data_IF_084971183351
#
_entry.id   IF_084971183351
#
_cell.length_a   1.000
_cell.length_b   1.000
_cell.length_c   1.000
_cell.angle_alpha   90.00
_cell.angle_beta   90.00
_cell.angle_gamma   90.00
#
_symmetry.space_group_name_H-M   'P 1'
#
loop_
_entity.id
_entity.type
_entity.pdbx_description
1 polymer ?
#
# COMPACT_ATOMS: atom_id res chain seq x y z
N UNK A 1 84.37 45.46 35.19
CA UNK A 1 83.50 46.24 34.47
C UNK A 1 82.19 44.70 34.67
N UNK A 2 81.03 44.98 35.78
CA UNK A 2 79.69 44.32 35.49
C UNK A 2 79.95 42.82 35.35
N UNK A 3 78.67 42.55 36.10
CA UNK A 3 78.68 41.21 36.55
C UNK A 3 77.95 40.35 36.11
N UNK A 4 78.05 38.41 36.74
CA UNK A 4 76.55 37.86 36.98
C UNK A 4 76.32 36.76 36.22
N UNK A 5 75.81 35.87 37.20
CA UNK A 5 74.79 34.82 36.77
C UNK A 5 73.89 34.23 35.44
N UNK A 6 73.66 32.90 35.36
CA UNK A 6 72.78 31.85 36.15
C UNK A 6 72.68 30.46 35.74
N UNK A 7 72.58 29.95 36.50
CA UNK A 7 72.23 27.99 36.58
C UNK A 7 70.49 28.07 35.78
N UNK A 8 70.65 26.98 35.25
CA UNK A 8 69.76 26.25 34.53
C UNK A 8 70.00 25.23 33.71
N UNK A 9 69.39 23.99 34.45
CA UNK A 9 68.66 23.08 34.72
C UNK A 9 67.69 22.66 33.96
N UNK A 10 68.47 20.93 33.76
CA UNK A 10 67.81 20.75 32.31
C UNK A 10 65.84 20.68 32.25
N UNK A 11 65.45 20.46 30.98
CA UNK A 11 64.28 19.92 30.16
C UNK A 11 64.73 18.39 29.35
N UNK A 12 63.78 17.76 29.90
CA UNK A 12 63.75 16.53 28.75
C UNK A 12 62.71 17.40 27.79
N UNK A 13 63.23 16.85 26.67
CA UNK A 13 62.53 17.25 25.09
C UNK A 13 61.49 16.17 25.52
N UNK A 14 60.15 17.25 24.70
CA UNK A 14 58.96 15.97 24.53
C UNK A 14 59.52 15.14 23.89
N UNK A 15 59.01 13.96 24.28
CA UNK A 15 59.18 12.56 23.21
C UNK A 15 57.67 13.22 22.63
N UNK A 16 57.87 13.69 21.47
CA UNK A 16 56.54 14.13 20.65
C UNK A 16 55.35 12.08 20.47
N UNK A 17 54.44 12.14 20.36
CA UNK A 17 53.42 11.26 20.39
C UNK A 17 53.33 10.84 19.22
N UNK A 18 54.35 10.37 17.87
CA UNK A 18 54.12 10.24 16.97
C UNK A 18 53.96 8.75 16.34
N UNK A 19 53.61 8.27 17.57
CA UNK A 19 53.01 6.48 17.70
C UNK A 19 51.35 6.67 17.58
N UNK A 20 50.64 7.76 16.98
CA UNK A 20 49.12 7.87 16.79
C UNK A 20 48.82 8.15 15.33
N UNK A 21 49.61 8.47 14.33
CA UNK A 21 49.35 8.65 13.10
C UNK A 21 49.44 7.80 12.01
N UNK A 22 50.25 6.86 12.28
CA UNK A 22 50.98 5.43 11.32
C UNK A 22 49.46 4.72 11.56
N UNK A 23 49.64 4.32 12.82
CA UNK A 23 48.29 4.09 13.39
C UNK A 23 47.21 3.56 13.01
N UNK A 24 46.47 4.79 12.67
CA UNK A 24 45.45 5.44 12.60
C UNK A 24 44.97 5.39 11.07
N UNK A 25 46.52 5.40 10.44
CA UNK A 25 46.16 4.96 8.57
C UNK A 25 45.95 3.45 8.38
N UNK A 26 46.58 2.62 8.96
CA UNK A 26 46.35 1.27 8.87
C UNK A 26 45.14 1.10 9.36
N UNK A 27 44.00 1.82 10.53
CA UNK A 27 43.01 1.27 10.29
C UNK A 27 41.75 1.23 9.54
N UNK A 28 41.93 2.86 9.19
CA UNK A 28 41.83 3.80 7.74
C UNK A 28 41.86 2.80 6.48
N UNK A 29 43.13 1.93 6.26
CA UNK A 29 43.34 1.05 5.16
C UNK A 29 42.43 -0.07 5.15
N UNK A 30 42.45 -0.88 6.90
CA UNK A 30 41.86 -1.74 6.79
C UNK A 30 40.56 -1.32 7.15
N UNK A 31 39.37 -0.64 7.10
CA UNK A 31 38.52 -0.02 7.12
C UNK A 31 37.60 0.18 5.26
N UNK A 32 39.07 0.31 4.89
CA UNK A 32 38.45 0.39 3.27
C UNK A 32 38.61 -1.09 2.32
N UNK A 33 39.25 -1.81 2.97
CA UNK A 33 39.76 -3.19 2.99
C UNK A 33 38.43 -3.81 2.10
N UNK A 34 38.39 -4.28 0.98
CA UNK A 34 37.24 -4.62 0.17
C UNK A 34 37.16 -6.10 -0.11
N UNK A 35 37.10 -6.43 0.87
CA UNK A 35 36.80 -8.17 1.25
C UNK A 35 35.75 -8.39 1.93
N UNK A 36 34.82 -7.23 2.84
CA UNK A 36 33.56 -7.74 3.15
C UNK A 36 32.66 -6.91 2.43
N UNK A 37 31.72 -7.34 2.46
CA UNK A 37 30.45 -6.76 2.02
C UNK A 37 29.71 -6.16 2.90
N UNK A 38 29.52 -4.92 3.00
CA UNK A 38 29.00 -3.72 3.84
C UNK A 38 27.49 -3.66 3.28
N UNK A 39 26.91 -3.93 4.44
CA UNK A 39 24.97 -3.76 4.63
C UNK A 39 25.03 -2.39 4.92
N UNK A 40 24.29 -1.26 4.50
CA UNK A 40 23.51 0.18 5.05
C UNK A 40 22.46 -0.48 5.89
N UNK A 41 22.90 -0.14 6.71
CA UNK A 41 21.40 -0.09 7.73
C UNK A 41 20.63 1.15 7.63
N UNK A 42 20.90 2.32 8.09
CA UNK A 42 20.84 4.07 7.80
C UNK A 42 21.54 4.48 6.74
N UNK A 43 20.77 5.10 5.96
CA UNK A 43 21.55 5.91 5.15
C UNK A 43 21.60 7.44 6.01
N UNK A 44 22.68 8.09 5.16
CA UNK A 44 23.14 9.59 6.29
C UNK A 44 21.48 10.19 5.18
N UNK A 45 21.06 10.97 6.07
CA UNK A 45 19.40 11.93 5.37
C UNK A 45 20.38 13.21 5.89
N UNK A 46 20.59 14.08 5.03
CA UNK A 46 21.07 15.51 5.41
C UNK A 46 20.03 16.15 5.88
N UNK A 47 20.73 17.16 7.13
CA UNK A 47 19.80 17.99 7.89
C UNK A 47 18.31 18.87 7.28
N UNK A 48 17.64 17.76 7.12
CA UNK A 48 16.19 18.82 7.23
C UNK A 48 15.40 18.48 5.72
N UNK A 49 15.79 17.22 5.26
CA UNK A 49 14.45 17.01 4.30
C UNK A 49 13.11 16.38 4.64
N UNK A 50 12.53 16.99 4.46
CA UNK A 50 11.18 17.04 4.64
C UNK A 50 10.02 15.76 4.35
N UNK A 51 9.87 15.19 5.29
CA UNK A 51 8.55 14.12 4.93
C UNK A 51 8.11 14.54 3.59
N UNK A 52 7.39 13.62 2.85
CA UNK A 52 6.69 13.68 1.94
C UNK A 52 5.60 13.90 2.34
N UNK A 53 4.38 15.12 2.76
CA UNK A 53 3.43 15.14 2.87
C UNK A 53 2.35 14.25 2.42
N UNK A 54 1.73 13.33 2.66
CA UNK A 54 1.01 12.16 2.69
C UNK A 54 -0.34 13.14 1.73
N UNK A 55 0.15 12.82 0.16
CA UNK A 55 -0.85 13.56 -0.76
C UNK A 55 -2.24 12.75 -0.70
N UNK A 56 -2.82 13.76 -0.35
CA UNK A 56 -4.08 13.78 -0.43
C UNK A 56 -5.29 13.20 -1.81
N UNK A 57 -4.32 13.38 -3.02
CA UNK A 57 -4.26 12.70 -4.23
C UNK A 57 -4.71 10.95 -4.16
N UNK A 58 -3.32 10.62 -3.17
CA UNK A 58 -3.44 9.04 -3.24
C UNK A 58 -4.65 8.44 -2.43
N UNK A 59 -5.84 9.24 -2.03
CA UNK A 59 -6.46 8.80 -1.19
C UNK A 59 -7.49 9.06 -1.94
N UNK A 60 -7.57 9.81 -2.23
CA UNK A 60 -9.15 10.45 -2.91
C UNK A 60 -8.91 9.76 -4.53
N UNK A 61 -8.07 9.34 -5.46
CA UNK A 61 -7.98 9.03 -6.05
C UNK A 61 -8.52 7.56 -6.44
N UNK A 62 -8.63 6.50 -5.65
CA UNK A 62 -8.86 4.83 -5.30
C UNK A 62 -10.67 4.83 -5.34
N UNK A 63 -10.96 6.01 -4.33
CA UNK A 63 -12.74 6.52 -3.93
C UNK A 63 -13.37 6.79 -5.72
N UNK A 64 -12.77 7.65 -5.76
CA UNK A 64 -12.96 8.58 -7.25
C UNK A 64 -13.32 7.48 -8.76
N UNK A 65 -11.97 6.53 -8.76
CA UNK A 65 -11.95 5.55 -9.61
C UNK A 65 -13.44 4.49 -9.24
N UNK A 66 -13.04 3.97 -8.08
CA UNK A 66 -14.19 3.11 -7.77
C UNK A 66 -15.98 3.89 -7.95
N UNK A 67 -16.14 5.02 -7.80
CA UNK A 67 -17.27 5.50 -7.66
C UNK A 67 -17.50 5.14 -9.94
N UNK A 68 -16.40 6.02 -10.68
CA UNK A 68 -16.86 5.89 -11.64
C UNK A 68 -17.11 4.70 -12.22
N UNK A 69 -16.17 3.79 -11.72
CA UNK A 69 -16.41 2.29 -12.13
C UNK A 69 -17.77 1.80 -12.03
N UNK A 70 -18.56 2.38 -10.92
CA UNK A 70 -20.07 1.31 -10.28
C UNK A 70 -20.43 2.37 -11.58
N UNK A 71 -20.44 3.62 -11.87
CA UNK A 71 -21.31 4.71 -12.40
C UNK A 71 -21.32 4.10 -13.95
N UNK A 72 -20.01 3.21 -14.61
CA UNK A 72 -19.81 2.98 -15.56
C UNK A 72 -20.62 1.46 -15.99
N UNK A 73 -20.38 0.33 -14.98
CA UNK A 73 -21.10 -0.42 -14.91
C UNK A 73 -22.50 -0.52 -15.01
N UNK A 74 -23.29 0.56 -14.13
CA UNK A 74 -24.63 0.27 -13.74
C UNK A 74 -25.33 1.14 -15.31
N UNK A 75 -24.45 1.95 -15.88
CA UNK A 75 -24.54 2.33 -17.45
C UNK A 75 -25.03 1.78 -17.96
N UNK A 76 -24.30 0.69 -18.11
CA UNK A 76 -23.76 -0.32 -19.13
C UNK A 76 -24.93 -1.66 -18.90
N UNK A 77 -25.40 -2.26 -17.67
CA UNK A 77 -25.86 -2.91 -17.60
C UNK A 77 -27.78 -2.66 -17.37
N UNK A 78 -27.59 -1.36 -17.08
CA UNK A 78 -28.84 -0.47 -17.54
C UNK A 78 -29.54 -0.30 -19.02
N UNK A 79 -27.73 -0.12 -20.08
CA UNK A 79 -28.30 -0.53 -21.56
C UNK A 79 -28.37 -1.59 -21.78
N UNK A 80 -28.31 -2.55 -21.69
CA UNK A 80 -28.13 -3.89 -21.71
C UNK A 80 -29.94 -4.39 -21.75
N UNK A 81 -30.07 -4.21 -20.20
CA UNK A 81 -31.44 -4.46 -19.79
C UNK A 81 -32.57 -3.47 -20.68
N UNK A 82 -32.25 -2.76 -20.62
CA UNK A 82 -33.22 -1.56 -21.48
C UNK A 82 -33.62 -1.74 -22.75
N UNK A 83 -32.42 -2.40 -23.76
CA UNK A 83 -32.71 -2.90 -24.89
C UNK A 83 -33.28 -3.87 -24.98
N UNK A 84 -33.59 -4.99 -24.28
CA UNK A 84 -34.04 -6.22 -24.03
C UNK A 84 -35.36 -6.38 -23.47
N UNK A 85 -35.55 -5.05 -22.41
CA UNK A 85 -37.19 -4.92 -22.26
C UNK A 85 -37.96 -3.99 -24.10
N UNK A 86 -37.34 -3.48 -24.54
CA UNK A 86 -37.56 -3.04 -25.82
C UNK A 86 -37.92 -3.88 -27.15
N UNK A 87 -37.21 -4.89 -26.72
CA UNK A 87 -37.31 -5.59 -28.30
C UNK A 87 -38.54 -6.58 -27.51
N UNK A 88 -38.62 -6.97 -26.34
CA UNK A 88 -39.83 -7.91 -25.88
C UNK A 88 -41.08 -6.95 -25.94
N UNK A 89 -41.38 -5.65 -25.49
CA UNK A 89 -42.44 -5.04 -25.76
C UNK A 89 -42.79 -4.56 -26.82
N UNK A 90 -42.01 -4.72 -27.83
CA UNK A 90 -41.90 -4.22 -29.58
C UNK A 90 -43.22 -4.96 -30.15
N UNK A 91 -42.32 -6.39 -29.90
CA UNK A 91 -42.92 -7.64 -30.26
C UNK A 91 -45.07 -7.24 -29.67
N UNK A 92 -44.64 -7.23 -28.06
CA UNK A 92 -46.14 -7.50 -27.99
C UNK A 92 -47.34 -6.18 -28.34
N UNK A 93 -46.58 -5.18 -28.36
CA UNK A 93 -47.68 -4.11 -29.06
C UNK A 93 -47.85 -4.42 -30.35
N UNK A 94 -47.26 -4.89 -31.46
CA UNK A 94 -47.50 -5.31 -32.59
C UNK A 94 -48.31 -6.52 -32.63
N UNK A 95 -48.19 -7.36 -32.03
CA UNK A 95 -49.29 -8.29 -31.73
C UNK A 95 -50.80 -7.75 -31.66
N UNK A 96 -50.79 -7.20 -30.79
CA UNK A 96 -52.02 -6.47 -30.24
C UNK A 96 -52.51 -5.32 -31.15
N UNK A 97 -52.00 -4.94 -32.01
CA UNK A 97 -52.26 -4.03 -33.20
C UNK A 97 -52.87 -4.63 -33.70
N UNK A 98 -51.83 -6.18 -34.44
CA UNK A 98 -52.53 -6.92 -35.38
C UNK A 98 -54.08 -7.57 -35.43
N UNK A 99 -54.29 -7.59 -33.78
CA UNK A 99 -55.70 -8.31 -33.68
C UNK A 99 -56.58 -6.87 -33.88
N UNK A 100 -56.42 -6.00 -33.61
CA UNK A 100 -57.55 -4.74 -33.81
C UNK A 100 -57.53 -4.96 -35.56
N UNK A 101 -56.34 -4.56 -35.86
CA UNK A 101 -56.57 -4.84 -37.38
C UNK A 101 -56.98 -5.90 -38.13
N UNK A 102 -57.01 -7.07 -37.60
CA UNK A 102 -57.74 -8.25 -38.05
C UNK A 102 -59.07 -7.92 -38.23
N UNK A 103 -59.45 -8.26 -36.91
CA UNK A 103 -60.92 -8.04 -36.53
C UNK A 103 -61.65 -6.76 -36.78
N UNK A 104 -61.21 -5.67 -37.24
CA UNK A 104 -61.84 -4.80 -37.63
C UNK A 104 -61.51 -4.18 -39.06
N UNK A 105 -61.06 -4.61 -39.47
CA UNK A 105 -60.67 -4.42 -41.25
C UNK A 105 -60.19 -5.63 -42.39
N UNK A 106 -59.50 -6.69 -41.60
CA UNK A 106 -59.57 -7.94 -42.58
C UNK A 106 -60.75 -8.57 -42.64
N UNK A 107 -61.08 -8.86 -41.49
CA UNK A 107 -62.25 -10.21 -41.07
C UNK A 107 -63.39 -9.26 -41.70
N UNK A 108 -63.98 -8.62 -41.33
CA UNK A 108 -64.95 -7.96 -42.17
C UNK A 108 -64.95 -8.38 -43.63
N UNK A 109 -64.08 -8.01 -43.89
CA UNK A 109 -63.93 -7.84 -45.96
C UNK A 109 -63.91 -9.24 -46.64
N UNK A 110 -63.50 -10.41 -45.68
CA UNK A 110 -63.41 -11.54 -46.02
C UNK A 110 -64.74 -12.01 -46.68
N UNK A 111 -65.08 -13.14 -47.89
CA UNK A 111 -65.85 -13.99 -48.30
C UNK A 111 -65.88 -15.09 -48.67
N UNK A 112 -66.53 -16.01 -48.97
CA UNK A 112 -66.25 -17.73 -48.66
C UNK A 112 -65.30 -17.92 -49.84
N UNK A 113 -65.58 -17.13 -51.01
CA UNK A 113 -64.77 -17.60 -52.30
C UNK A 113 -63.32 -16.89 -52.57
N UNK A 114 -62.91 -16.18 -51.63
CA UNK A 114 -61.32 -15.85 -51.33
C UNK A 114 -60.27 -16.86 -51.81
N UNK A 115 -60.43 -18.22 -50.70
CA UNK A 115 -60.02 -19.01 -50.38
C UNK A 115 -59.51 -19.72 -51.61
N UNK A 116 -60.16 -19.73 -52.74
CA UNK A 116 -60.13 -20.31 -54.24
C UNK A 116 -59.67 -19.21 -55.45
N UNK A 117 -59.65 -18.26 -55.41
CA UNK A 117 -59.31 -17.33 -56.25
C UNK A 117 -58.33 -16.19 -55.41
N UNK A 118 -57.26 -16.22 -55.96
CA UNK A 118 -55.94 -15.52 -55.60
C UNK A 118 -55.98 -13.88 -56.24
N UNK A 119 -56.46 -14.17 -57.43
CA UNK A 119 -56.88 -12.85 -58.72
C UNK A 119 -58.28 -11.95 -57.39
N UNK A 120 -59.01 -12.42 -57.11
CA UNK A 120 -60.73 -11.52 -56.52
C UNK A 120 -60.01 -11.42 -55.62
N UNK A 121 -59.26 -12.22 -54.94
CA UNK A 121 -58.64 -11.84 -53.43
C UNK A 121 -57.95 -10.84 -53.16
N UNK A 122 -57.24 -10.41 -53.98
CA UNK A 122 -56.15 -9.50 -53.91
C UNK A 122 -57.32 -8.46 -54.64
N UNK A 123 -58.17 -8.44 -55.52
CA UNK A 123 -59.19 -6.87 -55.95
C UNK A 123 -60.14 -6.58 -55.13
N UNK A 124 -60.29 -7.34 -53.87
CA UNK A 124 -61.35 -7.01 -52.96
C UNK A 124 -60.33 -6.41 -51.86
N UNK A 125 -58.85 -6.84 -51.88
CA UNK A 125 -58.09 -6.43 -50.03
C UNK A 125 -57.23 -5.50 -50.38
N UNK A 126 -56.74 -5.33 -51.75
CA UNK A 126 -55.60 -3.80 -52.24
C UNK A 126 -55.99 -2.78 -51.81
N UNK A 127 -57.66 -2.31 -52.01
CA UNK A 127 -57.80 -0.58 -51.47
C UNK A 127 -58.15 -0.44 -50.45
N UNK A 128 -58.27 -1.61 -49.65
CA UNK A 128 -58.67 -1.66 -48.17
C UNK A 128 -56.94 -1.67 -47.48
N UNK A 129 -56.37 -2.41 -48.11
CA UNK A 129 -55.02 -2.30 -47.25
C UNK A 129 -53.77 -1.23 -47.35
N UNK A 130 -54.28 -0.74 -48.48
CA UNK A 130 -52.98 0.48 -49.21
C UNK A 130 -53.86 1.58 -48.28
N UNK A 131 -54.87 1.42 -48.28
CA UNK A 131 -55.59 2.66 -47.54
C UNK A 131 -55.87 2.42 -46.08
N UNK A 132 -56.03 1.35 -45.42
CA UNK A 132 -56.46 1.49 -43.93
C UNK A 132 -54.86 0.91 -42.96
N UNK A 133 -54.31 0.31 -43.71
CA UNK A 133 -53.02 -1.04 -42.99
C UNK A 133 -51.92 -0.02 -43.79
N UNK A 134 -51.38 0.14 -44.75
CA UNK A 134 -49.76 0.76 -45.07
C UNK A 134 -49.78 2.01 -44.61
N UNK A 135 -51.16 2.86 -44.08
CA UNK A 135 -50.43 3.60 -43.35
C UNK A 135 -50.01 3.65 -41.80
N UNK A 136 -50.16 2.74 -41.46
CA UNK A 136 -50.64 2.63 -40.18
C UNK A 136 -49.05 1.32 -39.38
N UNK A 137 -47.92 2.11 -39.88
CA UNK A 137 -46.28 1.94 -40.58
C UNK A 137 -46.45 0.09 -40.42
N UNK A 138 -47.47 -0.28 -41.04
CA UNK A 138 -46.97 -1.30 -41.46
C UNK A 138 -46.25 -1.42 -42.73
N UNK A 139 -45.37 -2.16 -43.37
CA UNK A 139 -44.83 -2.51 -44.24
C UNK A 139 -45.30 -3.26 -45.53
N UNK A 140 -45.68 -4.23 -44.84
CA UNK A 140 -45.66 -5.20 -45.88
C UNK A 140 -46.83 -5.96 -45.12
N UNK A 141 -48.13 -6.51 -46.18
CA UNK A 141 -49.01 -7.50 -45.63
C UNK A 141 -49.15 -9.06 -46.70
N UNK A 142 -49.29 -9.78 -46.09
CA UNK A 142 -49.78 -10.97 -46.97
C UNK A 142 -50.70 -12.25 -46.48
N UNK A 143 -51.80 -12.79 -46.78
CA UNK A 143 -52.69 -13.54 -46.36
C UNK A 143 -52.64 -15.13 -46.98
N UNK A 144 -52.16 -15.91 -46.57
CA UNK A 144 -51.82 -17.22 -46.73
C UNK A 144 -53.47 -17.70 -46.62
N UNK A 145 -53.25 -19.46 -47.10
CA UNK A 145 -54.16 -20.25 -47.19
C UNK A 145 -53.27 -21.27 -45.98
N UNK A 146 -53.63 -22.32 -45.51
CA UNK A 146 -53.15 -23.23 -44.17
C UNK A 146 -52.30 -24.07 -45.60
N UNK A 147 -52.13 -24.03 -46.61
CA UNK A 147 -51.31 -24.43 -47.89
C UNK A 147 -50.07 -23.97 -47.91
N UNK A 148 -49.52 -22.59 -47.48
CA UNK A 148 -48.94 -22.12 -47.25
C UNK A 148 -48.60 -20.90 -48.88
N UNK A 149 -49.87 -21.09 -49.74
CA UNK A 149 -50.13 -20.19 -50.81
C UNK A 149 -50.73 -18.71 -50.69
N UNK A 150 -50.18 -18.07 -50.84
CA UNK A 150 -50.16 -16.05 -50.90
C UNK A 150 -51.56 -15.86 -51.21
N UNK A 151 -52.41 -15.98 -51.07
CA UNK A 151 -53.98 -15.57 -51.66
C UNK A 151 -54.04 -13.98 -51.61
N UNK A 152 -52.85 -13.09 -50.75
CA UNK A 152 -52.53 -11.23 -50.71
C UNK A 152 -51.24 -11.16 -50.98
N UNK A 153 -51.25 -10.14 -51.13
CA UNK A 153 -50.06 -9.12 -50.45
C UNK A 153 -50.16 -8.08 -51.51
N UNK A 154 -49.74 -7.28 -50.41
CA UNK A 154 -49.35 -5.31 -51.27
C UNK A 154 -48.10 -5.52 -52.26
N UNK A 155 -47.04 -6.46 -52.17
CA UNK A 155 -46.22 -6.55 -53.44
C UNK A 155 -47.12 -7.66 -54.42
N UNK A 156 -47.72 -7.56 -55.41
CA UNK A 156 -48.57 -8.27 -56.22
C UNK A 156 -47.77 -9.31 -57.12
N UNK A 157 -46.57 -9.60 -57.15
CA UNK A 157 -45.61 -10.67 -57.65
C UNK A 157 -45.73 -11.49 -56.98
N UNK A 158 -45.76 -11.68 -55.68
CA UNK A 158 -46.15 -12.79 -54.37
C UNK A 158 -47.63 -13.51 -54.62
N UNK A 159 -48.36 -12.90 -55.04
CA UNK A 159 -49.75 -13.21 -55.47
C UNK A 159 -49.75 -14.87 -56.08
N UNK A 160 -50.26 -16.01 -55.32
CA UNK A 160 -50.40 -17.27 -55.94
C UNK A 160 -49.01 -17.70 -55.63
N UNK A 161 -48.00 -17.32 -55.68
CA UNK A 161 -47.00 -18.01 -54.85
C UNK A 161 -47.06 -19.37 -53.75
N UNK A 162 -46.36 -20.22 -53.76
CA UNK A 162 -46.45 -21.09 -52.48
C UNK A 162 -45.07 -21.17 -52.20
N UNK A 163 -44.93 -21.18 -50.62
CA UNK A 163 -43.87 -21.18 -49.77
C UNK A 163 -44.33 -22.02 -48.67
N UNK A 164 -43.33 -22.75 -47.97
CA UNK A 164 -43.26 -23.71 -46.76
C UNK A 164 -43.76 -22.59 -45.83
N UNK A 165 -44.67 -22.73 -45.31
CA UNK A 165 -45.14 -22.03 -43.96
C UNK A 165 -44.16 -22.61 -42.57
N UNK A 166 -43.96 -21.02 -41.53
CA UNK A 166 -43.36 -21.31 -40.84
C UNK A 166 -43.67 -21.77 -39.35
N UNK A 167 -42.74 -22.34 -38.61
CA UNK A 167 -42.91 -22.60 -37.19
C UNK A 167 -44.17 -22.39 -36.41
N UNK A 168 -43.71 -21.15 -36.30
CA UNK A 168 -45.08 -19.97 -35.58
C UNK A 168 -45.94 -19.64 -36.31
N UNK A 169 -45.78 -19.81 -37.72
CA UNK A 169 -47.16 -19.64 -38.85
C UNK A 169 -47.99 -20.46 -38.64
N UNK A 170 -47.61 -21.82 -38.29
CA UNK A 170 -48.33 -23.34 -38.29
C UNK A 170 -48.79 -23.71 -36.52
N UNK A 171 -48.30 -22.83 -35.63
CA UNK A 171 -48.46 -22.95 -34.51
C UNK A 171 -49.33 -21.50 -34.41
N UNK A 172 -49.79 -20.92 -34.82
CA UNK A 172 -50.47 -19.51 -35.42
C UNK A 172 -51.94 -20.19 -35.63
N UNK A 173 -51.49 -20.72 -36.57
CA UNK A 173 -52.96 -21.43 -37.19
C UNK A 173 -53.48 -22.29 -36.14
N UNK A 174 -53.01 -23.43 -35.82
CA UNK A 174 -52.99 -24.51 -35.02
C UNK A 174 -53.52 -24.34 -33.55
N UNK A 175 -53.13 -22.96 -33.39
CA UNK A 175 -53.92 -22.94 -31.38
C UNK A 175 -54.29 -21.97 -31.53
N UNK A 176 -54.44 -21.23 -32.46
CA UNK A 176 -55.65 -20.10 -32.76
C UNK A 176 -55.27 -18.94 -32.50
N UNK A 177 -53.78 -18.48 -32.22
CA UNK A 177 -53.15 -17.27 -31.30
C UNK A 177 -52.55 -16.74 -32.09
N UNK A 178 -52.00 -15.41 -31.69
CA UNK A 178 -51.37 -14.07 -32.37
C UNK A 178 -50.20 -14.41 -31.63
N UNK A 179 -49.02 -14.77 -32.78
CA UNK A 179 -47.56 -14.67 -32.86
C UNK A 179 -47.17 -13.77 -33.51
N UNK A 180 -46.11 -13.17 -32.61
CA UNK A 180 -45.09 -12.49 -33.20
C UNK A 180 -43.69 -12.78 -33.07
N UNK A 181 -42.58 -12.13 -34.18
CA UNK A 181 -41.13 -12.21 -33.92
C UNK A 181 -40.86 -11.17 -34.74
N UNK A 182 -38.99 -11.38 -34.20
CA UNK A 182 -38.35 -10.44 -35.45
C UNK A 182 -38.05 -11.36 -36.53
N UNK A 183 -38.60 -10.62 -37.39
CA UNK A 183 -38.92 -11.33 -39.18
C UNK A 183 -36.81 -11.73 -39.76
N UNK A 184 -37.02 -13.02 -40.11
CA UNK A 184 -35.62 -13.81 -40.39
C UNK A 184 -36.22 -13.47 -42.45
N UNK A 185 -35.27 -11.83 -42.56
CA UNK A 185 -35.55 -11.81 -43.76
C UNK A 185 -34.89 -12.55 -45.16
N UNK A 186 -33.51 -13.76 -44.50
CA UNK A 186 -32.88 -14.52 -44.95
C UNK A 186 -33.45 -15.34 -46.13
N UNK A 187 -35.17 -15.81 -45.55
CA UNK A 187 -35.55 -16.62 -46.11
C UNK A 187 -36.79 -16.20 -47.77
N UNK A 188 -36.99 -17.44 -48.36
CA UNK A 188 -36.91 -16.52 -50.30
C UNK A 188 -38.45 -15.95 -50.02
N UNK A 189 -39.65 -16.37 -49.31
CA UNK A 189 -40.85 -15.44 -49.40
C UNK A 189 -40.52 -13.74 -48.73
N UNK A 190 -39.17 -13.56 -48.66
CA UNK A 190 -38.49 -12.24 -47.86
C UNK A 190 -38.44 -11.64 -48.54
N UNK A 191 -38.19 -11.84 -49.83
CA UNK A 191 -36.96 -11.11 -51.46
C UNK A 191 -37.17 -10.08 -50.95
N UNK A 192 -38.46 -9.41 -51.03
CA UNK A 192 -38.35 -8.06 -51.08
C UNK A 192 -38.71 -7.27 -50.32
N UNK A 193 -38.28 -7.36 -49.21
CA UNK A 193 -38.15 -6.78 -47.80
C UNK A 193 -36.98 -6.93 -47.30
N UNK A 194 -35.96 -7.79 -48.20
CA UNK A 194 -34.73 -7.61 -47.79
C UNK A 194 -33.85 -6.27 -47.30
N UNK A 195 -34.16 -5.09 -48.01
CA UNK A 195 -33.53 -3.86 -47.89
C UNK A 195 -34.87 -3.08 -46.82
N UNK A 196 -35.39 -3.53 -46.14
CA UNK A 196 -35.91 -2.58 -45.43
C UNK A 196 -35.39 -2.70 -43.83
N UNK A 197 -34.43 -2.93 -43.26
CA UNK A 197 -33.55 -3.34 -42.31
C UNK A 197 -34.37 -4.28 -41.33
N UNK A 198 -34.07 -4.02 -39.89
CA UNK A 198 -35.25 -5.07 -39.33
C UNK A 198 -36.51 -5.01 -39.13
N UNK A 199 -36.94 -6.00 -39.10
CA UNK A 199 -38.54 -5.91 -39.32
C UNK A 199 -39.38 -6.95 -38.11
N UNK A 200 -40.45 -6.50 -37.71
CA UNK A 200 -41.40 -7.52 -36.57
C UNK A 200 -42.47 -8.19 -37.86
N UNK A 201 -42.41 -9.24 -37.22
CA UNK A 201 -43.30 -10.16 -38.30
C UNK A 201 -44.83 -10.70 -36.99
N UNK A 202 -46.26 -10.60 -37.64
CA UNK A 202 -46.98 -10.94 -37.11
C UNK A 202 -47.69 -12.18 -37.62
N UNK A 203 -47.80 -13.20 -37.23
CA UNK A 203 -48.79 -14.14 -37.79
C UNK A 203 -50.11 -14.21 -36.90
N UNK A 204 -51.39 -14.04 -37.49
CA UNK A 204 -52.64 -13.76 -37.11
C UNK A 204 -53.98 -15.16 -37.82
N UNK A 205 -54.06 -16.12 -37.09
CA UNK A 205 -54.98 -16.87 -37.72
C UNK A 205 -56.17 -15.83 -37.89
N UNK A 206 -57.26 -15.90 -38.90
CA UNK A 206 -58.24 -15.39 -39.36
C UNK A 206 -59.33 -16.41 -39.90
N UNK A 207 -60.66 -15.74 -39.88
CA UNK A 207 -61.60 -16.86 -40.69
C UNK A 207 -62.45 -16.13 -41.75
N UNK A 208 -62.46 -17.17 -43.04
CA UNK A 208 -64.15 -16.18 -43.66
C UNK A 208 -65.35 -16.63 -43.02
N UNK A 209 -66.38 -16.20 -43.34
CA UNK A 209 -67.47 -16.21 -42.94
C UNK A 209 -67.97 -17.65 -42.55
N UNK A 210 -67.87 -18.72 -43.41
CA UNK A 210 -67.75 -20.05 -43.26
C UNK A 210 -66.48 -21.15 -42.49
N UNK A 211 -66.70 -20.16 -42.01
CA UNK A 211 -65.26 -20.75 -41.24
C UNK A 211 -63.93 -20.97 -41.41
N UNK A 212 -63.89 -20.90 -42.51
CA UNK A 212 -61.95 -21.33 -43.83
C UNK A 212 -60.98 -20.61 -42.88
N UNK A 213 -60.01 -21.42 -42.37
CA UNK A 213 -58.45 -20.28 -41.64
C UNK A 213 -57.84 -19.74 -42.82
N UNK A 214 -57.46 -19.09 -42.54
CA UNK A 214 -56.48 -18.10 -43.31
C UNK A 214 -55.61 -17.60 -41.86
N UNK A 215 -54.27 -17.34 -42.44
CA UNK A 215 -53.41 -16.65 -42.08
C UNK A 215 -53.31 -14.82 -42.51
N UNK A 216 -53.32 -13.89 -41.16
CA UNK A 216 -52.99 -12.92 -41.68
C UNK A 216 -51.51 -12.30 -41.15
N UNK A 217 -50.72 -12.13 -42.16
CA UNK A 217 -49.35 -12.01 -42.04
C UNK A 217 -49.21 -10.33 -41.80
N UNK A 218 -48.48 -9.68 -41.11
CA UNK A 218 -47.87 -8.21 -41.26
C UNK A 218 -46.53 -7.91 -40.52
N UNK A 219 -45.99 -7.00 -41.56
CA UNK A 219 -44.38 -6.70 -41.28
C UNK A 219 -44.29 -4.93 -40.95
N UNK A 220 -43.69 -5.08 -40.03
CA UNK A 220 -43.54 -3.76 -38.99
C UNK A 220 -42.28 -3.30 -38.58
N UNK A 221 -42.00 -2.13 -39.27
CA UNK A 221 -40.33 -1.31 -39.21
C UNK A 221 -40.32 -1.34 -37.40
N UNK A 222 -39.27 -2.19 -37.22
CA UNK A 222 -38.57 -2.18 -35.83
C UNK A 222 -38.49 -0.86 -35.03
N UNK A 223 -38.00 0.20 -35.91
CA UNK A 223 -37.48 1.36 -35.34
C UNK A 223 -38.89 2.27 -35.38
N UNK A 224 -40.15 1.90 -35.98
CA UNK A 224 -40.92 3.12 -35.27
C UNK A 224 -41.39 2.53 -34.53
N UNK A 225 -41.76 1.57 -33.72
CA UNK A 225 -42.26 0.88 -32.61
C UNK A 225 -41.47 1.16 -31.51
N UNK A 226 -39.84 1.04 -31.41
CA UNK A 226 -38.88 0.93 -30.48
C UNK A 226 -38.50 1.83 -29.98
N UNK A 227 -39.15 3.40 -30.67
CA UNK A 227 -38.46 4.37 -30.85
C UNK A 227 -39.56 5.24 -29.19
N UNK A 228 -40.40 4.94 -29.11
CA UNK A 228 -41.23 5.15 -27.73
C UNK A 228 -40.99 4.83 -26.30
N UNK A 229 -39.76 4.06 -26.46
CA UNK A 229 -39.27 3.37 -25.38
C UNK A 229 -37.62 4.32 -24.77
N UNK A 230 -37.14 4.86 -25.43
CA UNK A 230 -35.71 5.76 -25.15
C UNK A 230 -36.10 7.50 -24.23
N UNK A 231 -37.15 7.97 -24.13
CA UNK A 231 -37.43 8.90 -23.69
C UNK A 231 -37.45 8.84 -22.08
N UNK A 232 -38.46 7.49 -21.98
CA UNK A 232 -38.18 7.16 -20.74
C UNK A 232 -36.63 6.58 -19.45
N UNK A 233 -35.72 5.83 -20.30
CA UNK A 233 -34.35 5.86 -20.17
C UNK A 233 -33.52 6.44 -19.93
N UNK A 234 -34.10 8.06 -20.50
CA UNK A 234 -33.05 9.01 -20.14
C UNK A 234 -33.14 9.87 -18.80
N UNK A 235 -34.18 9.80 -18.68
CA UNK A 235 -34.67 10.19 -17.36
C UNK A 235 -34.11 8.99 -16.03
N UNK A 236 -34.04 7.62 -16.08
CA UNK A 236 -33.89 6.94 -15.61
C UNK A 236 -32.45 7.03 -15.27
N UNK A 237 -31.67 7.29 -16.42
CA UNK A 237 -30.07 7.45 -16.37
C UNK A 237 -29.73 8.75 -15.61
N UNK A 238 -30.50 9.78 -15.82
CA UNK A 238 -30.11 10.90 -15.05
C UNK A 238 -30.11 11.06 -13.39
N UNK A 239 -31.69 10.09 -13.41
CA UNK A 239 -31.83 9.63 -11.69
C UNK A 239 -30.45 9.03 -10.99
N UNK A 240 -30.32 7.82 -11.31
CA UNK A 240 -29.10 7.01 -11.16
C UNK A 240 -28.06 7.45 -10.94
N UNK A 241 -27.60 8.72 -12.12
CA UNK A 241 -26.13 9.24 -11.75
C UNK A 241 -26.25 9.96 -10.89
N UNK A 242 -27.65 11.10 -10.52
CA UNK A 242 -27.48 12.00 -9.54
C UNK A 242 -28.00 11.46 -8.05
N UNK A 243 -28.02 10.36 -8.33
CA UNK A 243 -28.26 9.60 -6.98
C UNK A 243 -26.95 9.22 -6.37
N UNK A 244 -26.61 8.76 -7.04
CA UNK A 244 -24.67 7.96 -6.92
C UNK A 244 -24.05 9.55 -6.46
N UNK A 245 -24.07 10.57 -7.32
CA UNK A 245 -23.09 12.06 -6.88
C UNK A 245 -23.67 12.22 -5.44
N UNK A 246 -25.23 12.19 -5.08
CA UNK A 246 -25.35 13.27 -3.74
C UNK A 246 -24.87 11.66 -2.74
N UNK A 247 -25.15 10.49 -2.99
CA UNK A 247 -24.64 9.24 -2.20
C UNK A 247 -23.03 9.24 -1.96
N UNK A 248 -22.17 10.16 -2.91
CA UNK A 248 -20.86 10.68 -2.93
C UNK A 248 -20.20 11.52 -2.00
N UNK A 249 -21.38 12.29 -2.31
CA UNK A 249 -21.68 13.76 -1.55
C UNK A 249 -21.45 14.22 -0.21
N UNK A 250 -22.74 13.35 0.24
CA UNK A 250 -23.26 13.02 1.56
C UNK A 250 -21.86 12.20 2.56
N UNK A 251 -21.19 11.11 1.79
CA UNK A 251 -19.96 10.45 2.45
C UNK A 251 -18.60 10.75 2.30
N UNK A 252 -18.62 12.04 1.16
CA UNK A 252 -16.97 12.51 1.41
C UNK A 252 -17.21 13.50 2.99
N UNK A 253 -17.75 14.28 3.72
CA UNK A 253 -17.56 14.95 5.18
C UNK A 253 -17.51 13.74 6.08
N UNK A 254 -17.79 12.65 5.98
CA UNK A 254 -17.60 11.59 7.06
C UNK A 254 -16.87 10.61 6.82
N UNK A 255 -15.65 10.49 5.53
CA UNK A 255 -14.69 9.99 5.23
C UNK A 255 -13.33 10.93 5.55
N UNK A 256 -13.91 12.01 5.42
CA UNK A 256 -12.71 13.17 5.86
C UNK A 256 -12.84 13.65 7.16
N UNK A 257 -13.78 13.43 7.67
CA UNK A 257 -13.72 13.31 9.30
C UNK A 257 -12.86 12.47 9.98
N UNK A 258 -13.56 11.22 9.55
CA UNK A 258 -12.73 9.97 10.11
C UNK A 258 -11.00 9.88 9.84
N UNK A 259 -10.63 10.13 8.52
CA UNK A 259 -9.01 10.28 8.19
C UNK A 259 -9.00 11.39 9.03
N UNK A 260 -9.51 12.60 9.49
CA UNK A 260 -8.99 13.69 10.25
C UNK A 260 -8.67 13.05 11.82
N UNK A 261 -9.63 12.61 12.62
CA UNK A 261 -9.61 11.81 13.62
C UNK A 261 -8.25 10.86 13.62
N UNK A 262 -8.21 10.08 12.95
CA UNK A 262 -7.15 8.77 12.48
C UNK A 262 -5.88 10.06 12.78
N UNK A 263 -5.59 10.50 11.89
CA UNK A 263 -4.21 11.34 12.14
C UNK A 263 -4.53 12.28 13.28
N UNK A 264 -5.00 12.52 14.09
CA UNK A 264 -4.83 13.23 15.21
C UNK A 264 -4.98 12.78 16.47
N UNK A 265 -5.39 10.87 16.76
CA UNK A 265 -5.31 9.81 17.05
C UNK A 265 -3.71 9.51 17.35
N UNK A 266 -2.95 9.21 15.91
CA UNK A 266 -1.82 8.80 15.75
C UNK A 266 -0.81 9.91 16.15
N UNK A 267 -0.91 10.84 15.82
CA UNK A 267 0.06 12.20 16.39
C UNK A 267 0.20 12.11 17.80
N UNK A 268 -1.03 11.80 18.67
CA UNK A 268 -1.29 11.96 20.19
C UNK A 268 -0.61 10.64 20.59
N UNK A 269 -0.49 9.61 19.85
CA UNK A 269 -0.16 8.43 20.57
C UNK A 269 1.95 8.82 20.23
N UNK A 270 1.72 9.17 19.09
CA UNK A 270 3.60 8.92 18.56
C UNK A 270 3.85 10.37 20.09
N UNK A 271 3.38 11.56 20.02
CA UNK A 271 3.70 12.31 21.26
C UNK A 271 3.56 12.00 22.65
N UNK A 272 2.59 10.78 23.01
CA UNK A 272 2.64 10.17 24.66
C UNK A 272 3.57 9.36 24.57
N UNK A 273 4.00 8.60 23.56
CA UNK A 273 4.76 7.60 23.54
C UNK A 273 6.65 8.39 23.85
N UNK A 274 6.50 10.03 23.19
CA UNK A 274 8.01 10.59 22.89
C UNK A 274 8.14 11.25 24.76
N UNK A 275 6.88 11.65 24.85
CA UNK A 275 7.13 12.22 26.46
C UNK A 275 7.40 11.03 27.42
N UNK A 276 7.23 9.74 27.32
CA UNK A 276 7.21 9.13 28.24
C UNK A 276 8.76 8.22 28.03
N UNK A 277 8.74 8.10 27.05
CA UNK A 277 10.62 8.05 26.68
C UNK A 277 11.42 9.20 27.34
N UNK A 278 11.26 10.25 26.75
CA UNK A 278 11.79 11.30 27.74
C UNK A 278 11.83 11.52 28.90
N UNK A 279 10.75 11.17 29.53
CA UNK A 279 10.29 10.69 31.53
C UNK A 279 11.11 9.88 31.58
N UNK A 280 11.40 8.70 30.90
CA UNK A 280 11.89 7.70 31.50
C UNK A 280 13.35 7.68 31.31
N UNK A 281 13.92 8.58 30.67
CA UNK A 281 15.53 9.01 30.35
C UNK A 281 15.64 9.57 31.50
N UNK A 282 14.72 10.89 32.00
CA UNK A 282 15.25 11.40 32.70
C UNK A 282 15.36 11.11 34.02
N UNK A 283 13.74 10.07 34.61
CA UNK A 283 14.37 9.07 35.59
C UNK A 283 15.48 7.95 35.80
N UNK A 284 15.88 7.69 34.67
CA UNK A 284 17.55 7.03 34.98
C UNK A 284 18.50 7.56 35.40
N UNK A 285 18.29 9.43 34.64
CA UNK A 285 19.36 10.33 35.30
C UNK A 285 19.27 10.70 36.32
N UNK A 286 18.62 10.59 36.86
CA UNK A 286 17.68 10.92 38.12
C UNK A 286 18.03 9.78 39.20
N UNK A 287 17.96 8.75 38.63
CA UNK A 287 18.58 7.29 39.06
C UNK A 287 20.07 7.41 39.94
N UNK A 288 20.69 7.37 38.28
CA UNK A 288 22.08 7.28 38.29
C UNK A 288 22.81 8.58 39.17
N UNK A 289 22.20 9.72 38.98
CA UNK A 289 22.60 10.80 39.85
C UNK A 289 23.09 10.26 41.27
N UNK A 290 21.85 10.22 41.85
CA UNK A 290 21.26 9.80 43.36
C UNK A 290 22.18 8.39 43.86
N UNK A 291 22.42 7.68 42.89
CA UNK A 291 23.37 6.21 43.36
C UNK A 291 24.61 6.89 43.16
N UNK A 292 25.67 8.01 42.41
CA UNK A 292 26.65 8.32 42.44
C UNK A 292 26.71 9.10 43.39
N UNK A 293 26.12 9.84 43.49
CA UNK A 293 26.03 11.36 44.93
C UNK A 293 25.91 10.87 46.51
N UNK A 294 24.89 9.96 46.32
CA UNK A 294 24.77 9.07 47.52
C UNK A 294 25.71 7.70 48.24
N UNK A 295 25.00 6.78 47.28
CA UNK A 295 25.49 5.44 47.37
C UNK A 295 27.00 4.98 47.59
N UNK A 296 27.42 5.22 46.49
CA UNK A 296 28.86 5.74 45.77
C UNK A 296 29.95 5.99 46.73
N UNK A 297 29.65 7.29 46.80
CA UNK A 297 30.45 8.22 47.59
C UNK A 297 30.55 7.82 49.36
N UNK A 298 29.15 7.46 49.67
CA UNK A 298 29.31 6.88 50.98
C UNK A 298 30.17 5.62 51.19
N UNK A 299 30.36 4.46 50.24
CA UNK A 299 31.10 3.55 50.19
C UNK A 299 32.30 3.71 49.70
N UNK A 300 32.81 4.89 49.40
CA UNK A 300 34.39 4.98 48.87
C UNK A 300 34.68 5.60 50.06
N UNK A 301 33.92 6.39 50.89
CA UNK A 301 34.45 6.80 52.42
C UNK A 301 34.61 5.86 52.94
N UNK A 302 33.63 4.77 53.84
CA UNK A 302 33.79 3.88 54.25
C UNK A 302 35.00 2.77 53.42
N UNK A 303 35.54 2.59 52.53
CA UNK A 303 36.53 1.67 52.02
C UNK A 303 37.91 2.65 52.48
N UNK A 304 37.99 4.16 52.10
CA UNK A 304 39.32 4.63 52.94
C UNK A 304 39.30 4.53 53.88
N UNK A 305 38.43 4.62 54.84
CA UNK A 305 38.49 4.55 56.53
C UNK A 305 38.52 3.15 56.93
N UNK A 306 38.23 1.60 56.59
CA UNK A 306 38.84 1.02 56.63
C UNK A 306 39.92 0.85 56.39
N UNK A 307 40.33 1.29 54.81
CA UNK A 307 41.92 1.01 54.69
C UNK A 307 43.30 1.94 55.70
N UNK A 308 42.53 2.89 56.50
CA UNK A 308 43.43 3.82 56.94
C UNK A 308 43.50 3.26 58.19
N UNK A 309 42.54 2.41 59.06
CA UNK A 309 42.43 1.45 59.85
C UNK A 309 43.19 0.71 60.21
N UNK A 310 42.82 -0.12 58.76
CA UNK A 310 43.80 -1.33 58.60
C UNK A 310 45.31 -0.96 58.24
N UNK A 311 45.85 0.14 58.01
CA UNK A 311 47.33 0.88 58.07
C UNK A 311 47.83 0.95 59.62
N UNK A 312 46.67 1.68 60.36
CA UNK A 312 46.94 2.03 61.95
C UNK A 312 47.58 0.28 62.58
N UNK A 313 46.45 -0.40 62.40
CA UNK A 313 46.66 -2.08 62.99
C UNK A 313 48.00 -2.49 62.70
N UNK A 314 48.65 -2.61 61.33
CA UNK A 314 50.04 -3.01 60.81
C UNK A 314 49.53 -4.36 60.54
N UNK A 315 50.77 -5.46 60.99
CA UNK A 315 50.73 -6.95 60.19
C UNK A 315 50.03 -7.42 61.47
N UNK A 316 48.41 -7.21 61.54
CA UNK A 316 48.21 -8.09 62.68
C UNK A 316 46.55 -8.55 62.03
N UNK A 317 46.29 -9.39 62.73
CA UNK A 317 45.57 -10.32 62.19
C UNK A 317 43.91 -9.26 61.96
N UNK A 318 43.78 -8.25 63.04
CA UNK A 318 42.64 -6.98 62.81
C UNK A 318 43.25 -6.26 61.63
N UNK A 319 44.28 -6.01 61.36
CA UNK A 319 44.91 -5.32 59.85
C UNK A 319 44.39 -5.78 58.55
N UNK A 320 44.65 -6.97 58.83
CA UNK A 320 44.29 -7.79 56.91
C UNK A 320 43.14 -8.35 56.98
N UNK A 321 41.78 -8.34 58.06
CA UNK A 321 40.80 -8.18 58.45
C UNK A 321 40.18 -6.99 57.58
N UNK A 322 40.60 -5.90 58.35
CA UNK A 322 40.33 -4.55 57.49
C UNK A 322 40.89 -4.61 56.15
N UNK A 323 41.36 -4.75 55.90
CA UNK A 323 42.41 -4.45 54.31
C UNK A 323 41.52 -5.43 53.59
N UNK A 324 40.84 -6.51 53.59
CA UNK A 324 40.07 -7.29 52.91
C UNK A 324 38.62 -6.89 52.76
N UNK A 325 38.29 -6.35 54.24
CA UNK A 325 36.54 -5.24 54.10
C UNK A 325 36.83 -4.04 53.06
N UNK A 326 38.12 -3.13 53.39
CA UNK A 326 38.43 -2.46 52.18
C UNK A 326 38.40 -2.71 50.99
N UNK A 327 38.78 -3.67 50.07
CA UNK A 327 38.77 -4.55 49.09
C UNK A 327 37.55 -5.06 48.74
N UNK A 328 36.72 -5.66 49.88
CA UNK A 328 35.20 -6.03 49.14
C UNK A 328 34.27 -5.11 48.86
N UNK A 329 34.50 -3.82 49.68
CA UNK A 329 33.76 -2.52 49.41
C UNK A 329 34.46 -2.03 48.13
N UNK A 330 35.25 -1.60 48.29
CA UNK A 330 35.67 -1.61 46.35
C UNK A 330 35.49 -2.72 45.56
N UNK A 331 35.23 -3.52 45.34
CA UNK A 331 34.32 -4.69 44.54
C UNK A 331 33.14 -4.37 44.77
N UNK A 332 32.49 -3.74 45.45
CA UNK A 332 31.17 -3.71 45.78
C UNK A 332 31.03 -2.39 44.75
N UNK A 333 31.34 -1.27 44.99
CA UNK A 333 31.75 -0.25 44.09
C UNK A 333 32.03 -0.61 42.68
N UNK A 334 32.85 -0.97 42.53
CA UNK A 334 33.16 -1.32 40.61
C UNK A 334 32.02 -1.83 39.97
N UNK A 335 31.10 -2.97 41.01
CA UNK A 335 29.90 -3.63 40.24
C UNK A 335 29.07 -2.34 40.22
N UNK A 336 28.49 -1.43 41.39
CA UNK A 336 27.64 -0.20 41.66
C UNK A 336 27.98 0.32 40.39
N UNK A 337 29.14 1.25 39.37
CA UNK A 337 29.64 1.61 38.50
C UNK A 337 29.16 0.81 37.39
N UNK A 338 29.48 -0.04 36.85
CA UNK A 338 29.23 -1.22 35.97
C UNK A 338 27.67 -1.04 35.91
N UNK A 339 26.95 -1.32 36.73
CA UNK A 339 25.26 -1.19 36.80
C UNK A 339 25.07 0.45 36.46
N UNK A 340 25.98 1.09 36.78
CA UNK A 340 25.31 2.99 36.03
C UNK A 340 25.60 3.17 34.90
N UNK A 341 26.43 2.28 34.15
CA UNK A 341 27.31 2.66 33.00
C UNK A 341 25.91 2.07 32.01
N UNK A 342 25.44 1.00 32.44
CA UNK A 342 24.24 0.02 31.91
C UNK A 342 23.29 0.97 31.50
N UNK A 343 22.74 1.59 32.81
CA UNK A 343 22.04 2.40 33.18
C UNK A 343 21.66 4.17 32.49
N UNK A 344 22.49 4.61 32.70
CA UNK A 344 23.27 5.84 31.82
C UNK A 344 24.98 6.14 32.23
N UNK A 345 25.19 6.28 31.38
CA UNK A 345 26.80 6.31 30.98
C UNK A 345 27.02 7.87 31.43
N UNK A 346 27.87 8.31 33.08
CA UNK A 346 27.57 9.36 33.86
C UNK A 346 29.04 10.34 32.95
N UNK A 347 29.93 9.53 32.78
CA UNK A 347 31.41 10.12 32.49
C UNK A 347 31.25 10.69 30.59
N UNK A 348 30.02 10.16 29.59
CA UNK A 348 30.45 11.44 28.80
C UNK A 348 29.61 12.48 28.68
N UNK A 349 29.25 13.41 29.71
CA UNK A 349 28.38 14.37 29.91
C UNK A 349 29.93 15.58 30.38
N UNK A 350 30.00 14.97 31.34
CA UNK A 350 31.22 15.36 32.55
C UNK A 350 33.15 15.35 31.63
N UNK A 351 33.19 14.27 31.03
CA UNK A 351 34.45 14.30 30.53
C UNK A 351 34.49 14.44 28.79
N UNK A 352 32.93 14.19 28.43
CA UNK A 352 33.17 14.01 27.08
C UNK A 352 33.28 12.73 26.53
N UNK A 353 33.21 12.80 25.09
CA UNK A 353 33.28 11.12 24.10
C UNK A 353 34.84 10.10 24.16
N UNK A 354 35.66 11.02 24.28
CA UNK A 354 36.68 10.56 24.07
C UNK A 354 37.08 9.53 25.65
N UNK A 355 37.20 10.44 26.90
CA UNK A 355 37.06 9.52 28.19
C UNK A 355 35.90 8.55 28.13
N UNK A 356 34.87 8.92 27.76
CA UNK A 356 33.47 7.81 27.80
C UNK A 356 33.68 6.71 27.25
N UNK A 357 34.30 6.24 25.69
CA UNK A 357 34.93 5.62 25.27
C UNK A 357 35.91 5.00 25.64
N UNK A 358 37.12 5.08 26.19
CA UNK A 358 38.13 4.88 26.67
C UNK A 358 37.99 4.18 28.26
N UNK A 359 37.02 4.38 28.96
CA UNK A 359 36.15 3.84 30.00
C UNK A 359 35.24 2.72 30.04
N UNK A 360 34.25 2.88 28.93
CA UNK A 360 34.10 1.69 28.23
C UNK A 360 35.05 0.66 27.47
N UNK A 361 35.62 1.09 27.06
CA UNK A 361 36.95 -0.01 26.65
C UNK A 361 37.70 -1.07 27.36
N UNK A 362 38.35 -0.40 28.25
CA UNK A 362 38.76 -0.62 29.70
C UNK A 362 37.69 -1.46 31.08
N UNK A 363 36.32 -1.27 30.42
CA UNK A 363 34.85 -2.38 31.42
C UNK A 363 34.79 -3.56 31.07
N UNK A 364 35.12 -3.63 29.07
CA UNK A 364 35.06 -4.90 28.80
C UNK A 364 36.15 -5.57 28.43
N UNK A 365 37.03 -5.02 28.68
CA UNK A 365 38.56 -5.93 28.75
C UNK A 365 38.63 -6.61 30.16
N UNK A 366 38.11 -5.97 31.17
CA UNK A 366 37.84 -6.75 32.53
C UNK A 366 37.52 -7.36 32.49
N UNK A 367 36.23 -8.07 31.20
CA UNK A 367 35.62 -9.00 30.70
C UNK A 367 36.08 -10.28 30.46
N UNK A 368 37.20 -10.13 29.87
CA UNK A 368 38.24 -11.18 29.42
C UNK A 368 38.74 -11.01 28.18
N UNK A 369 38.02 -10.15 27.20
CA UNK A 369 38.41 -9.45 26.00
C UNK A 369 39.55 -8.60 25.79
N UNK A 370 40.22 -8.48 24.38
CA UNK A 370 41.12 -7.91 24.86
C UNK A 370 40.59 -6.32 23.90
N UNK A 371 40.53 -5.24 24.26
CA UNK A 371 39.84 -3.95 23.43
C UNK A 371 40.83 -2.87 23.15
N UNK A 372 41.26 -2.75 21.88
CA UNK A 372 42.57 -1.70 21.99
C UNK A 372 41.33 -0.65 20.91
N UNK A 373 41.31 0.69 22.03
CA UNK A 373 40.75 1.97 21.72
C UNK A 373 41.59 3.22 20.77
N UNK A 374 41.45 3.05 19.87
CA UNK A 374 42.04 4.60 18.99
C UNK A 374 41.34 5.48 18.82
N UNK A 375 41.28 6.34 19.75
CA UNK A 375 40.43 7.53 19.63
C UNK A 375 41.16 8.99 19.67
N UNK A 376 40.62 9.79 17.97
CA UNK A 376 41.61 10.97 17.74
C UNK A 376 40.53 12.22 18.63
N UNK A 377 41.12 12.79 19.49
CA UNK A 377 40.14 13.78 20.45
C UNK A 377 40.07 14.72 19.56
N UNK A 378 40.66 15.10 18.63
CA UNK A 378 40.17 16.53 17.88
C UNK A 378 38.44 16.18 17.36
N UNK A 379 38.58 14.56 16.54
CA UNK A 379 37.55 13.87 16.15
C UNK A 379 35.88 14.17 16.90
N UNK A 380 36.26 13.45 17.96
CA UNK A 380 35.65 13.58 19.28
C UNK A 380 34.53 14.94 19.53
N UNK A 381 35.73 16.14 19.49
CA UNK A 381 35.18 17.31 19.75
C UNK A 381 34.89 18.27 19.38
N UNK A 382 34.44 17.92 18.11
CA UNK A 382 33.59 18.92 16.92
C UNK A 382 32.12 18.33 16.73
N UNK A 383 32.06 17.56 17.27
CA UNK A 383 30.29 16.73 17.40
C UNK A 383 29.86 17.15 18.43
N UNK A 384 28.67 17.69 17.83
CA UNK A 384 27.19 17.82 18.93
C UNK A 384 26.78 17.34 19.87
N UNK A 385 26.87 17.57 20.93
CA UNK A 385 26.16 16.62 21.76
C UNK A 385 25.47 15.36 21.87
N UNK A 386 24.32 15.15 21.16
CA UNK A 386 23.49 14.43 20.64
C UNK A 386 23.94 13.61 19.56
N UNK A 387 25.14 13.73 19.26
CA UNK A 387 25.83 12.91 17.83
C UNK A 387 26.87 12.26 19.02
N UNK A 388 27.26 13.24 19.99
CA UNK A 388 28.38 12.22 20.76
C UNK A 388 27.46 11.06 21.91
N UNK A 389 26.21 11.71 21.98
CA UNK A 389 25.36 10.31 22.64
C UNK A 389 25.27 8.84 21.79
N UNK A 390 24.96 9.07 20.02
CA UNK A 390 24.52 8.54 19.70
C UNK A 390 25.98 7.15 19.04
N UNK A 391 27.17 7.94 18.77
CA UNK A 391 28.32 7.36 18.97
C UNK A 391 28.59 6.50 20.30
N UNK A 392 28.59 7.13 21.49
CA UNK A 392 28.54 6.61 22.25
C UNK A 392 27.83 5.28 22.65
N UNK A 393 26.29 5.47 22.40
CA UNK A 393 25.68 4.06 22.03
C UNK A 393 25.91 3.03 21.41
N UNK A 394 26.46 3.37 20.36
CA UNK A 394 26.78 2.37 19.04
C UNK A 394 28.06 2.03 19.61
N UNK A 395 28.75 2.45 20.16
CA UNK A 395 30.06 1.66 20.25
C UNK A 395 29.59 0.69 21.88
N UNK A 396 28.90 1.26 22.65
CA UNK A 396 28.63 0.35 24.31
C UNK A 396 27.84 -0.88 23.54
N UNK A 397 26.66 -0.83 22.71
CA UNK A 397 26.18 -1.92 21.99
C UNK A 397 27.01 -3.04 21.26
N UNK A 398 27.67 -2.19 20.31
CA UNK A 398 28.44 -3.42 19.30
C UNK A 398 29.64 -3.90 19.85
N UNK A 399 30.27 -3.36 21.31
CA UNK A 399 31.46 -3.78 21.88
C UNK A 399 30.34 -5.19 23.39
N UNK A 400 29.08 -4.96 23.46
CA UNK A 400 28.46 -5.78 24.30
C UNK A 400 28.23 -6.68 23.62
N UNK A 401 28.05 -7.06 21.88
CA UNK A 401 27.37 -7.99 21.33
C UNK A 401 28.91 -8.31 21.30
N UNK A 402 29.85 -7.67 20.98
CA UNK A 402 31.36 -8.63 20.64
C UNK A 402 31.30 -9.72 21.75
N UNK A 403 31.22 -9.11 22.83
CA UNK A 403 31.90 -9.77 23.92
C UNK A 403 30.54 -10.72 24.36
N UNK A 404 28.82 -10.48 24.41
CA UNK A 404 28.23 -11.71 24.63
C UNK A 404 27.74 -12.25 23.49
N UNK A 405 28.19 -12.22 22.28
CA UNK A 405 27.44 -12.89 21.56
C UNK A 405 28.17 -13.57 20.06
N UNK A 406 29.21 -12.55 20.14
CA UNK A 406 30.67 -13.30 18.85
C UNK A 406 31.46 -13.91 19.58
N UNK A 407 32.09 -14.44 20.59
CA UNK A 407 32.73 -15.46 21.37
C UNK A 407 33.97 -14.30 21.02
N UNK A 408 34.36 -13.01 20.73
CA UNK A 408 35.33 -12.29 20.08
C UNK A 408 36.50 -12.13 21.33
N UNK A 409 38.04 -12.72 20.58
CA UNK A 409 38.98 -12.73 21.54
C UNK A 409 39.56 -11.11 21.32
N UNK A 410 39.47 -10.73 20.58
CA UNK A 410 40.01 -9.10 20.15
C UNK A 410 38.58 -8.14 19.20
N UNK A 411 38.94 -7.10 19.69
CA UNK A 411 37.51 -5.90 19.66
C UNK A 411 38.80 -4.52 19.72
N UNK A 412 38.92 -4.18 18.02
CA UNK A 412 39.46 -2.50 17.92
C UNK A 412 37.91 -1.51 17.96
N UNK A 413 38.20 -0.23 18.67
CA UNK A 413 37.30 0.34 18.60
C UNK A 413 38.16 1.68 18.34
N UNK A 414 37.62 2.31 17.14
CA UNK A 414 38.85 3.66 16.81
C UNK A 414 37.23 4.82 16.13
N UNK A 415 37.89 5.72 16.56
CA UNK A 415 37.33 6.99 16.58
C UNK A 415 37.87 8.14 15.53
N UNK A 416 37.88 8.61 14.32
CA UNK A 416 38.80 9.10 13.35
C UNK A 416 38.45 9.98 12.53
N UNK A 417 38.33 11.46 11.90
CA UNK A 417 38.04 12.13 11.02
C UNK A 417 38.54 11.02 9.66
N UNK A 418 37.52 11.18 8.67
CA UNK A 418 38.21 10.93 6.83
C UNK A 418 37.33 11.97 6.06
N UNK A 419 38.38 12.74 5.93
CA UNK A 419 37.89 14.06 4.89
C UNK A 419 36.73 15.02 5.53
N UNK A 420 35.69 15.20 5.36
CA UNK A 420 34.59 16.31 6.10
C UNK A 420 33.72 15.29 6.92
N UNK A 421 33.98 13.67 7.25
CA UNK A 421 33.21 12.62 8.32
C UNK A 421 33.75 12.46 8.98
N UNK A 422 33.06 12.32 10.27
CA UNK A 422 33.82 11.56 11.59
C UNK A 422 33.02 10.19 11.74
N UNK A 423 33.91 9.23 12.01
CA UNK A 423 34.03 7.99 11.69
C UNK A 423 33.88 7.07 13.08
N UNK A 424 33.10 6.39 13.52
CA UNK A 424 33.43 5.13 14.73
C UNK A 424 33.42 4.11 13.97
N UNK A 425 34.08 3.43 14.51
CA UNK A 425 34.56 1.91 13.60
C UNK A 425 34.48 1.59 15.09
N UNK A 426 33.71 -0.05 14.96
CA UNK A 426 33.89 -1.46 15.72
C UNK A 426 34.16 -2.70 15.43
N UNK A 427 35.19 -3.06 15.25
CA UNK A 427 35.40 -4.16 14.78
C UNK A 427 35.93 -5.61 15.96
N UNK A 428 35.39 -7.04 15.72
CA UNK A 428 35.56 -7.59 16.32
C UNK A 428 36.16 -9.25 15.19
N UNK A 429 36.77 -9.72 15.86
CA UNK A 429 37.93 -11.04 15.85
C UNK A 429 36.53 -12.37 15.91
N UNK A 430 35.64 -12.40 16.48
CA UNK A 430 34.71 -13.20 16.78
C UNK A 430 33.89 -14.16 15.55
N UNK A 431 32.68 -14.54 15.53
CA UNK A 431 32.13 -15.34 14.90
C UNK A 431 30.84 -14.29 14.36
N UNK A 432 30.83 -14.00 13.17
CA UNK A 432 29.83 -13.05 12.69
C UNK A 432 28.70 -13.98 12.20
N UNK A 433 27.56 -12.92 11.78
CA UNK A 433 26.30 -13.08 11.48
C UNK A 433 25.51 -12.90 10.21
N UNK A 434 24.46 -13.51 9.97
CA UNK A 434 23.79 -13.49 8.33
C UNK A 434 23.09 -12.07 8.94
N UNK A 435 23.71 -11.19 8.01
CA UNK A 435 22.89 -9.66 7.52
C UNK A 435 22.08 -9.63 6.50
N UNK A 436 20.41 -10.40 7.38
CA UNK A 436 19.28 -10.18 6.33
C UNK A 436 18.41 -9.51 6.41
N UNK A 437 17.96 -9.13 4.96
CA UNK A 437 17.13 -7.59 4.96
C UNK A 437 16.20 -7.08 6.01
N UNK A 438 15.71 -5.86 6.03
CA UNK A 438 15.32 -5.32 7.27
C UNK A 438 13.66 -5.73 7.52
N UNK A 439 13.89 -6.79 7.47
CA UNK A 439 12.33 -7.41 7.48
C UNK A 439 11.93 -8.54 8.33
N UNK A 440 11.91 -8.25 9.58
CA UNK A 440 11.56 -9.24 10.70
C UNK A 440 12.42 -10.34 11.63
N UNK A 441 12.67 -9.70 12.59
CA UNK A 441 12.51 -10.45 14.06
C UNK A 441 14.53 -11.02 14.25
N UNK A 442 15.00 -11.04 14.80
CA UNK A 442 15.56 -10.99 15.65
C UNK A 442 16.95 -10.23 16.12
N UNK A 443 17.21 -9.32 15.58
CA UNK A 443 18.29 -8.13 16.17
C UNK A 443 18.06 -7.19 16.80
N UNK A 444 17.64 -6.94 17.84
CA UNK A 444 17.19 -5.96 18.78
C UNK A 444 18.43 -4.93 18.51
N UNK A 445 19.56 -5.12 18.94
CA UNK A 445 20.56 -4.43 19.13
C UNK A 445 20.95 -3.39 17.86
N UNK A 446 20.78 -3.83 17.01
CA UNK A 446 21.15 -3.75 15.63
C UNK A 446 19.97 -2.49 15.81
N UNK A 447 18.46 -2.89 15.70
CA UNK A 447 17.48 -1.82 15.95
C UNK A 447 17.83 -0.53 16.50
N UNK A 448 18.09 -0.50 17.81
CA UNK A 448 18.58 -0.07 18.51
C UNK A 448 19.89 1.10 17.75
N UNK A 449 21.07 0.46 17.60
CA UNK A 449 21.82 1.31 17.16
C UNK A 449 21.46 2.23 15.60
N UNK A 450 20.49 1.70 14.65
CA UNK A 450 19.96 1.96 13.92
C UNK A 450 18.96 3.27 14.35
N UNK A 451 18.38 3.21 15.10
CA UNK A 451 17.47 4.49 15.41
C UNK A 451 18.33 5.71 15.88
N UNK A 452 19.56 5.12 16.67
CA UNK A 452 20.64 6.14 17.62
C UNK A 452 21.05 6.74 16.19
N UNK A 453 21.54 6.03 14.86
CA UNK A 453 21.98 6.91 14.01
C UNK A 453 21.11 7.60 13.39
N UNK A 454 19.53 7.21 13.07
CA UNK A 454 18.94 8.10 12.60
C UNK A 454 18.49 9.16 13.08
N UNK A 455 18.48 9.22 14.32
CA UNK A 455 18.20 10.62 15.08
C UNK A 455 19.41 11.65 14.73
N UNK A 456 20.84 11.24 14.50
CA UNK A 456 21.38 12.64 13.97
C UNK A 456 21.86 12.52 13.20
N UNK A 457 21.17 11.86 11.99
CA UNK A 457 21.31 11.88 10.53
C UNK A 457 22.60 10.88 10.21
N UNK A 458 23.51 10.32 11.16
CA UNK A 458 24.50 9.42 10.59
C UNK A 458 24.05 8.83 9.74
N UNK A 459 25.03 8.11 8.83
CA UNK A 459 24.95 6.10 7.72
C UNK A 459 25.54 5.36 8.95
N UNK A 460 24.32 4.33 9.35
CA UNK A 460 25.07 2.96 9.80
C UNK A 460 25.59 1.65 8.59
N UNK A 461 26.83 1.63 8.88
CA UNK A 461 26.94 -0.12 7.99
C UNK A 461 27.74 -1.51 9.07
N UNK A 462 26.80 -2.15 8.40
CA UNK A 462 27.06 -3.31 9.01
C UNK A 462 28.46 -4.12 8.41
N UNK A 463 28.90 -4.71 8.11
CA UNK A 463 29.60 -6.26 7.91
C UNK A 463 30.08 -7.53 9.10
N UNK A 464 29.48 -8.29 8.54
CA UNK A 464 29.45 -9.70 9.16
C UNK A 464 29.99 -11.14 8.19
N UNK A 465 30.59 -11.95 8.98
CA UNK A 465 31.33 -13.01 8.12
C UNK A 465 31.81 -14.22 9.48
N UNK A 466 32.34 -14.75 9.32
CA UNK A 466 33.11 -15.91 9.81
C UNK A 466 34.24 -15.76 10.60
N UNK A 467 34.69 -14.60 9.87
CA UNK A 467 35.86 -13.94 10.67
C UNK A 467 35.95 -12.58 11.54
N UNK A 468 34.48 -12.53 11.89
CA UNK A 468 33.80 -11.67 13.09
C UNK A 468 32.90 -10.50 12.16
N UNK A 469 33.00 -9.09 12.88
CA UNK A 469 31.51 -8.25 12.87
C UNK A 469 32.60 -6.73 12.84
N UNK A 470 32.21 -5.69 11.61
CA UNK A 470 32.56 -4.59 11.94
C UNK A 470 31.23 -4.01 11.59
N UNK A 471 31.99 -2.95 12.15
CA UNK A 471 30.38 -1.39 12.32
C UNK A 471 30.88 -0.61 12.18
N UNK A 472 30.55 0.60 11.35
CA UNK A 472 30.86 1.65 10.84
C UNK A 472 29.84 2.66 11.04
N UNK A 473 29.65 4.03 11.93
CA UNK A 473 29.04 4.69 12.04
C UNK A 473 29.90 6.16 11.30
N UNK A 474 29.33 7.06 10.43
CA UNK A 474 29.60 8.16 10.22
C UNK A 474 28.63 9.25 10.04
N UNK A 475 29.29 10.43 10.23
CA UNK A 475 28.70 11.71 10.67
C UNK A 475 29.06 12.78 9.66
N UNK A 476 28.61 13.80 9.05
CA UNK A 476 29.32 15.03 8.77
C UNK A 476 29.44 15.61 9.56
N UNK A 477 30.81 16.13 9.83
CA UNK A 477 31.53 16.65 10.83
C UNK A 477 31.69 18.41 11.07
#
# INVERSE_FOLDING_TARGET
>A
MSPATTAAEGHPRPVENTVGVEVLSEVREQARDGTREWVTLVEATPPGAPEPPVQLRRLVLPIAAAAIAVALIVAVVGSLVSRRIAEAQAVHDVAQLTDVLADGVIQPALSDQMPTDPARTAAALDPLVRQRLLPASVVRVKIWSPSGTVLYSDEPRLVGQTFPLEEEATEALTEARTDADISDLSRPENSFERTQGKLLEVYRPIWTPDGHPLLFETYFRYDSVAQRSHELWRGFAGVMLSSLLALLLLLAPLVWLLLNRARRVRARQEEVVRQALAASEEERRRIAASLHDGVVQQLAATSFAAAGYAEQAGDTPLGAGLHSLADTVRGSIAGLRSLLVDIYPPSLRLSGLTPALRDLARAEAAAGVEVQARIDEAAASTLPEATQEAMFRVAQEALRNAVRHAQASRVELALFTEGETVCLLVQDDGHGFTVAEPAGSDHFGLRLMGDAARRCGARLAVASDERGTALKLEVAA
#
